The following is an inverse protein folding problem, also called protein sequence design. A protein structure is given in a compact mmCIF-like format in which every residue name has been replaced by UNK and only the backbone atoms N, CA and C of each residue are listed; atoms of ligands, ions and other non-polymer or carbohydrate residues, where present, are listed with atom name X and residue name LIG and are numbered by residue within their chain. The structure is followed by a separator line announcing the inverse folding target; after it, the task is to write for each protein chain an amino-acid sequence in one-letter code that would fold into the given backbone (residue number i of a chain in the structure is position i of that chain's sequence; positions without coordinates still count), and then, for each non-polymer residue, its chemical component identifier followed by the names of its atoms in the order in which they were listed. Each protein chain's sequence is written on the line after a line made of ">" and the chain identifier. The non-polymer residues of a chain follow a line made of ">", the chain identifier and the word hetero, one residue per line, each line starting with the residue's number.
data_IF_143595013182
#
_entry.id   IF_143595013182
#
_cell.length_a   1.000
_cell.length_b   1.000
_cell.length_c   1.000
_cell.angle_alpha   90.00
_cell.angle_beta   90.00
_cell.angle_gamma   90.00
#
_symmetry.space_group_name_H-M   'P 1'
#
loop_
_entity.id
_entity.type
_entity.pdbx_description
1 polymer ?
#
# COMPACT_ATOMS: atom_id res chain seq x y z
N UNK A 1 20.75 9.92 -10.88
CA UNK A 1 20.72 9.15 -9.98
C UNK A 1 20.81 9.42 -8.95
N UNK A 2 19.79 9.84 -7.64
CA UNK A 2 20.21 10.45 -6.48
C UNK A 2 20.89 9.34 -5.96
N UNK A 3 21.33 9.45 -4.92
CA UNK A 3 21.76 8.31 -4.02
C UNK A 3 21.48 7.58 -3.28
N UNK A 4 20.21 7.65 -2.98
CA UNK A 4 19.07 6.85 -2.11
C UNK A 4 18.48 6.21 -3.08
N UNK A 5 18.28 6.46 -4.39
CA UNK A 5 17.24 5.75 -5.59
C UNK A 5 17.22 4.22 -4.68
N UNK A 6 18.15 3.11 -4.59
CA UNK A 6 18.16 1.91 -4.46
C UNK A 6 17.40 1.57 -2.76
N UNK A 7 18.07 3.06 -1.89
CA UNK A 7 17.00 2.40 -0.66
C UNK A 7 15.88 2.56 -0.42
N UNK A 8 15.35 3.75 -0.97
CA UNK A 8 13.85 4.53 -1.35
C UNK A 8 12.78 3.18 -1.89
N UNK A 9 13.67 2.58 -3.21
CA UNK A 9 12.99 1.21 -3.96
C UNK A 9 12.71 0.29 -3.12
N UNK A 10 13.51 -0.22 -1.90
CA UNK A 10 13.50 -1.28 -1.48
C UNK A 10 12.49 -1.26 -0.26
N UNK A 11 12.36 -0.17 0.34
CA UNK A 11 11.76 0.54 1.38
C UNK A 11 9.93 0.64 1.04
N UNK A 12 9.76 1.02 -0.45
CA UNK A 12 8.43 1.40 -1.02
C UNK A 12 8.24 -0.25 -1.64
N UNK A 13 8.75 -1.14 -1.78
CA UNK A 13 8.63 -2.64 -1.73
C UNK A 13 8.05 -3.33 -0.67
N UNK A 14 8.96 -3.02 0.37
CA UNK A 14 8.69 -4.06 2.06
C UNK A 14 6.91 -2.94 2.15
N UNK A 15 6.98 -1.52 2.13
CA UNK A 15 5.83 -0.84 2.54
C UNK A 15 4.49 -1.45 1.91
N UNK A 16 4.62 -1.51 0.13
CA UNK A 16 3.87 -2.41 -0.96
C UNK A 16 3.22 -3.16 -0.17
N UNK A 17 4.20 -4.33 -0.03
CA UNK A 17 3.84 -5.71 0.83
C UNK A 17 3.23 -5.43 1.43
N UNK A 18 3.52 -4.96 2.62
CA UNK A 18 2.87 -5.06 4.33
C UNK A 18 1.64 -4.52 4.09
N UNK A 19 1.60 -2.96 3.05
CA UNK A 19 -0.05 -2.76 2.86
C UNK A 19 -0.75 -3.85 2.26
N UNK A 20 -0.55 -5.07 1.65
CA UNK A 20 -1.13 -5.85 0.85
C UNK A 20 -1.87 -6.59 1.51
N UNK A 21 -0.85 -7.31 2.90
CA UNK A 21 -0.58 -8.34 3.50
C UNK A 21 -1.54 -8.26 4.79
N UNK A 22 -1.25 -7.04 5.34
CA UNK A 22 -2.33 -6.40 6.20
C UNK A 22 -3.90 -6.24 5.78
N UNK A 23 -3.60 -5.68 5.02
CA UNK A 23 -5.27 -5.40 3.71
C UNK A 23 -6.18 -6.96 3.93
N UNK A 24 -5.23 -7.84 3.68
CA UNK A 24 -5.93 -9.44 3.35
C UNK A 24 -6.29 -9.67 4.66
N UNK A 25 -5.23 -9.51 6.08
CA UNK A 25 -5.32 -10.39 7.06
C UNK A 25 -6.20 -9.02 7.92
N UNK A 26 -6.57 -8.11 7.38
CA UNK A 26 -7.76 -7.12 7.72
C UNK A 26 -9.00 -7.76 7.38
N UNK A 27 -9.20 -7.99 5.94
CA UNK A 27 -10.23 -8.59 5.79
C UNK A 27 -10.75 -9.86 6.19
N UNK A 28 -9.59 -10.61 6.07
CA UNK A 28 -9.47 -11.76 6.61
C UNK A 28 -10.46 -11.98 8.10
N UNK A 29 -9.78 -11.26 8.94
CA UNK A 29 -9.77 -11.33 10.28
C UNK A 29 -10.68 -10.47 10.85
N UNK A 30 -11.78 -9.52 10.66
CA UNK A 30 -12.72 -8.54 10.52
C UNK A 30 -13.77 -9.03 9.78
N UNK A 31 -13.57 -9.46 8.14
CA UNK A 31 -14.68 -9.49 7.92
C UNK A 31 -15.35 -11.29 8.22
N UNK A 32 -14.68 -12.07 8.96
CA UNK A 32 -15.06 -13.46 8.94
C UNK A 32 -15.88 -13.13 10.31
N UNK A 33 -15.79 -12.45 11.27
CA UNK A 33 -16.22 -12.29 12.72
C UNK A 33 -17.44 -11.37 12.82
N UNK A 34 -17.07 -10.69 11.79
CA UNK A 34 -18.32 -9.68 12.19
C UNK A 34 -19.42 -9.73 10.86
N UNK A 35 -19.26 -10.50 10.56
CA UNK A 35 -20.45 -11.25 9.05
C UNK A 35 -20.75 -12.37 10.43
N UNK A 36 -20.63 -12.74 10.88
CA UNK A 36 -21.06 -13.87 12.40
C UNK A 36 -22.09 -12.96 13.60
N UNK A 37 -21.48 -11.77 13.78
CA UNK A 37 -21.97 -10.91 14.31
C UNK A 37 -22.67 -9.80 14.10
N UNK A 38 -24.17 -10.16 13.46
CA UNK A 38 -24.69 -9.26 12.54
C UNK A 38 -24.52 -8.00 12.29
N UNK A 39 -23.49 -7.19 12.32
CA UNK A 39 -23.07 -5.98 11.85
C UNK A 39 -22.39 -5.84 10.64
N UNK A 40 -22.91 -6.54 9.12
CA UNK A 40 -23.02 -6.19 8.16
C UNK A 40 -21.89 -5.18 7.33
N UNK A 41 -22.50 -4.28 8.22
CA UNK A 41 -22.16 -2.80 7.22
C UNK A 41 -20.28 -2.49 8.07
N UNK A 42 -20.33 -2.82 9.05
CA UNK A 42 -19.32 -2.93 9.63
C UNK A 42 -18.32 -3.70 8.77
N UNK A 43 -18.77 -4.83 9.03
CA UNK A 43 -17.94 -5.72 8.04
C UNK A 43 -17.77 -5.56 6.62
N UNK A 44 -18.84 -5.45 6.16
CA UNK A 44 -18.53 -4.51 4.19
C UNK A 44 -17.95 -3.40 4.26
N UNK A 45 -17.44 -2.30 5.11
CA UNK A 45 -16.58 -1.94 5.18
C UNK A 45 -15.25 -2.09 5.67
N UNK A 46 -14.76 -2.68 6.15
CA UNK A 46 -13.28 -3.52 6.49
C UNK A 46 -12.95 -3.65 5.08
N UNK A 47 -13.84 -4.52 3.93
CA UNK A 47 -14.01 -5.45 3.06
C UNK A 47 -13.53 -4.70 2.03
N UNK A 48 -14.06 -3.44 1.52
CA UNK A 48 -14.15 -2.72 0.75
C UNK A 48 -12.85 -1.81 1.39
N UNK A 49 -12.45 -1.17 2.61
CA UNK A 49 -11.23 -0.77 2.63
C UNK A 49 -9.71 -1.61 2.42
N UNK A 50 -10.04 -2.57 2.38
CA UNK A 50 -9.23 -3.64 2.32
C UNK A 50 -8.71 -3.85 0.56
N UNK A 51 -9.86 -4.05 0.06
CA UNK A 51 -9.62 -3.51 -1.27
C UNK A 51 -8.70 -2.65 -1.82
N UNK A 52 -9.51 -1.61 -1.48
CA UNK A 52 -8.66 0.14 -1.51
C UNK A 52 -7.29 -0.97 -1.53
N UNK A 53 -6.88 -0.25 -0.16
CA UNK A 53 -5.41 -0.52 0.28
C UNK A 53 -4.83 -2.04 -0.61
N UNK A 54 -4.83 -2.90 -1.16
CA UNK A 54 -4.57 -3.96 -2.16
C UNK A 54 -4.26 -3.29 -3.26
N UNK A 55 -5.07 -2.38 -4.03
CA UNK A 55 -4.92 -1.60 -4.66
C UNK A 55 -3.70 -0.84 -5.17
N UNK A 56 -3.81 0.23 -3.86
CA UNK A 56 -2.63 0.67 -3.71
C UNK A 56 -1.37 0.33 -3.39
N UNK A 57 -1.36 -0.79 -2.70
CA UNK A 57 0.22 -1.52 -2.46
C UNK A 57 0.84 -2.10 -3.38
N UNK A 58 -0.67 -2.76 -4.59
CA UNK A 58 -0.29 -2.88 -5.98
C UNK A 58 0.36 -1.97 -6.61
N UNK A 59 -0.47 -0.83 -7.02
CA UNK A 59 0.59 0.60 -7.27
C UNK A 59 1.69 0.79 -7.14
N UNK A 60 1.92 0.46 -5.32
CA UNK A 60 3.37 0.86 -5.50
C UNK A 60 4.51 -0.04 -5.89
N UNK A 61 4.51 -1.10 -5.96
CA UNK A 61 4.54 -2.49 -6.39
C UNK A 61 4.99 -2.37 -8.09
N UNK A 62 4.21 -2.11 -8.82
CA UNK A 62 3.95 -1.24 -10.34
C UNK A 62 4.82 0.17 -10.32
N UNK A 63 4.78 0.52 -9.54
CA UNK A 63 5.56 2.14 -9.56
C UNK A 63 7.05 1.64 -9.30
N UNK A 64 7.91 0.75 -8.54
CA UNK A 64 8.99 0.23 -8.24
C UNK A 64 9.50 -1.03 -9.27
N UNK A 65 8.30 -1.47 -10.58
CA UNK A 65 8.50 -2.09 -11.40
C UNK A 65 9.11 -3.55 -10.57
N UNK A 66 9.05 -4.00 -9.71
CA UNK A 66 8.52 -5.50 -9.20
C UNK A 66 7.75 -6.35 -10.21
N UNK A 67 6.27 -5.10 -10.28
CA UNK A 67 5.13 -5.56 -11.07
C UNK A 67 5.13 -5.11 -12.26
N UNK A 68 5.53 -5.80 -13.54
CA UNK A 68 5.09 -5.40 -14.72
C UNK A 68 3.62 -5.92 -15.30
N UNK A 69 3.01 -4.11 -15.23
CA UNK A 69 1.49 -3.91 -16.28
C UNK A 69 1.95 -3.33 -17.39
N UNK A 70 0.92 -3.89 -18.50
CA UNK A 70 1.30 -3.11 -19.54
C UNK A 70 0.35 -2.21 -19.46
N UNK A 71 -0.83 -2.27 -18.51
CA UNK A 71 -1.66 -1.08 -18.47
C UNK A 71 -1.72 -0.24 -17.28
N UNK A 72 -1.07 -0.38 -16.61
CA UNK A 72 -0.43 0.84 -15.54
C UNK A 72 1.23 0.73 -15.95
N UNK A 73 1.58 2.03 -16.41
CA UNK A 73 2.69 2.54 -16.48
C UNK A 73 3.10 3.51 -15.36
N UNK A 74 3.71 3.13 -14.15
CA UNK A 74 3.12 4.32 -13.03
C UNK A 74 4.92 4.71 -12.70
N UNK A 75 5.38 5.97 -13.06
CA UNK A 75 6.81 5.64 -13.00
C UNK A 75 7.16 5.90 -11.23
N UNK A 76 8.46 5.46 -10.74
CA UNK A 76 8.91 5.64 -9.94
C UNK A 76 9.51 7.08 -9.64
N UNK A 77 8.64 7.66 -8.94
CA UNK A 77 8.60 9.88 -9.07
C UNK A 77 7.87 9.62 -7.32
N UNK A 78 9.21 10.28 -6.53
CA UNK A 78 9.10 10.68 -5.17
C UNK A 78 7.55 11.35 -4.91
N UNK A 79 6.72 12.09 -5.71
CA UNK A 79 5.79 12.63 -5.57
C UNK A 79 4.46 11.14 -5.82
N UNK A 80 4.28 10.75 -6.89
CA UNK A 80 3.89 9.36 -6.88
C UNK A 80 3.86 8.49 -5.32
N UNK A 81 4.87 8.43 -5.24
CA UNK A 81 5.55 7.39 -3.96
C UNK A 81 4.86 8.07 -2.84
N UNK A 82 5.32 9.18 -2.46
CA UNK A 82 4.36 10.15 -1.40
C UNK A 82 2.92 9.91 -1.28
N UNK A 83 2.28 10.50 -2.46
CA UNK A 83 0.62 10.33 -2.65
C UNK A 83 0.23 8.55 -2.24
N UNK A 84 1.05 7.63 -3.04
CA UNK A 84 0.82 6.51 -2.50
C UNK A 84 0.69 6.15 -1.00
N UNK A 85 1.99 6.43 -0.34
CA UNK A 85 1.95 6.36 1.16
C UNK A 85 1.64 6.83 1.76
N UNK A 86 0.89 7.59 1.76
CA UNK A 86 0.04 8.39 2.45
C UNK A 86 -1.51 8.13 2.14
N UNK A 87 -1.98 7.43 0.49
CA UNK A 87 -3.23 6.64 0.83
C UNK A 87 -3.03 5.23 2.01
N UNK A 88 -1.55 4.46 1.19
CA UNK A 88 -1.07 3.48 2.28
C UNK A 88 -1.49 3.59 3.97
N UNK A 89 -1.22 4.50 4.34
CA UNK A 89 -0.91 5.32 5.95
C UNK A 89 -2.76 4.95 6.36
N UNK A 90 -3.26 5.72 5.22
CA UNK A 90 -4.88 6.14 5.74
C UNK A 90 -5.88 5.12 5.23
N UNK A 91 -5.40 3.64 4.31
CA UNK A 91 -6.28 2.31 4.09
C UNK A 91 -5.60 1.53 4.40
N UNK A 92 -4.61 1.27 4.51
CA UNK A 92 -3.85 -0.14 4.11
C UNK A 92 -3.15 0.43 5.94
N UNK A 93 -1.74 -0.14 5.66
CA UNK A 93 -0.92 -0.61 6.85
C UNK A 93 -0.56 1.05 7.39
N UNK A 94 -0.31 1.24 8.90
CA UNK A 94 0.09 2.11 9.42
C UNK A 94 1.84 2.02 9.21
N UNK A 95 2.54 0.80 9.48
CA UNK A 95 4.23 0.99 9.29
C UNK A 95 4.43 0.55 7.46
N UNK A 96 3.50 -0.28 6.84
CA UNK A 96 4.19 -0.14 5.35
C UNK A 96 3.61 1.36 4.95
N UNK A 97 2.18 2.09 4.87
CA UNK A 97 2.70 3.49 4.50
C UNK A 97 3.41 4.42 4.99
N UNK A 98 4.01 4.22 6.44
CA UNK A 98 5.20 4.96 6.77
C UNK A 98 6.09 4.94 6.12
N UNK A 99 6.28 3.40 5.75
CA UNK A 99 8.07 2.97 4.82
C UNK A 99 7.82 3.72 3.71
N UNK A 100 6.63 3.63 2.60
CA UNK A 100 6.45 4.48 1.75
C UNK A 100 6.63 5.71 1.52
N UNK A 101 5.98 6.55 2.97
CA UNK A 101 6.05 7.67 3.02
C UNK A 101 7.58 8.49 2.86
N UNK A 102 8.39 7.82 3.93
CA UNK A 102 10.18 7.94 4.19
C UNK A 102 10.97 7.22 2.74
N UNK A 103 10.16 6.63 2.00
CA UNK A 103 10.82 6.22 0.49
C UNK A 103 10.65 7.21 -0.07
N UNK A 104 9.81 8.17 -0.04
CA UNK A 104 9.32 9.24 -1.09
C UNK A 104 10.13 10.42 -0.37
N UNK A 105 10.37 10.65 0.40
CA UNK A 105 11.39 11.49 1.00
C UNK A 105 12.61 11.42 1.04
N UNK A 106 13.10 10.33 0.96
CA UNK A 106 14.40 10.09 0.41
C UNK A 106 14.63 10.03 -1.20
N UNK A 107 14.03 10.26 -1.91
CA UNK A 107 13.62 10.60 -3.49
C UNK A 107 13.71 12.05 -3.80
N UNK A 108 13.35 12.85 -2.72
CA UNK A 108 13.63 13.92 -2.64
C UNK A 108 14.91 14.46 -1.65
N UNK A 109 15.73 13.69 -1.48
CA UNK A 109 17.08 14.35 -0.67
C UNK A 109 18.28 13.60 -1.32
#
# INVERSE_FOLDING_TARGET
>A
MAKNDGLAKILAIIGGILIIAEAILGMLGRGVTNFVELDFLVGLGAVIYGIIAIVIGLLILISTGVISSKKAKIGFNGLVILVLGILGFLFGSNIGGILVIIAAILMFI
#
